data_IF_942998488786
#
_entry.id   IF_942998488786
#
_cell.length_a   1.000
_cell.length_b   1.000
_cell.length_c   1.000
_cell.angle_alpha   90.00
_cell.angle_beta   90.00
_cell.angle_gamma   90.00
#
_symmetry.space_group_name_H-M   'P 1'
#
loop_
_entity.id
_entity.type
_entity.pdbx_description
1 polymer ?
#
# COMPACT_ATOMS: atom_id res chain seq x y z
N UNK A 1 -42.26 61.15 -65.58
CA UNK A 1 -40.98 61.10 -64.79
C UNK A 1 -40.47 59.63 -64.35
N UNK A 2 -39.97 59.32 -63.95
CA UNK A 2 -39.25 58.13 -63.82
C UNK A 2 -39.27 57.59 -62.82
N UNK A 3 -39.09 56.57 -61.88
CA UNK A 3 -38.81 55.84 -60.82
C UNK A 3 -38.70 54.56 -61.15
N UNK A 4 -37.32 54.26 -61.30
CA UNK A 4 -37.09 52.67 -61.27
C UNK A 4 -36.10 52.32 -60.21
N UNK A 5 -37.23 51.39 -58.92
CA UNK A 5 -35.66 51.07 -57.68
C UNK A 5 -35.43 49.93 -58.15
N UNK A 6 -33.68 49.90 -58.58
CA UNK A 6 -33.00 48.43 -58.16
C UNK A 6 -32.64 48.58 -56.93
N UNK A 7 -33.55 47.29 -56.58
CA UNK A 7 -33.04 46.56 -55.06
C UNK A 7 -31.25 45.88 -55.82
N UNK A 8 -30.78 46.11 -55.14
CA UNK A 8 -29.63 44.72 -55.25
C UNK A 8 -29.66 44.37 -53.96
N UNK A 9 -29.87 42.55 -54.16
CA UNK A 9 -29.60 41.70 -53.43
C UNK A 9 -27.94 41.97 -53.24
N UNK A 10 -27.25 42.01 -52.40
CA UNK A 10 -26.05 41.59 -52.08
C UNK A 10 -25.82 40.50 -50.74
N UNK A 11 -25.81 39.33 -51.78
CA UNK A 11 -25.61 38.07 -51.11
C UNK A 11 -23.94 37.88 -50.34
N UNK A 12 -24.10 38.23 -48.99
CA UNK A 12 -22.73 37.80 -48.20
C UNK A 12 -22.86 36.59 -48.37
N UNK A 13 -21.51 35.73 -48.87
CA UNK A 13 -21.14 34.88 -48.82
C UNK A 13 -20.35 34.77 -47.66
N UNK A 14 -21.14 34.21 -45.94
CA UNK A 14 -20.08 33.67 -44.76
C UNK A 14 -19.76 32.43 -45.76
N UNK A 15 -18.09 33.15 -46.24
CA UNK A 15 -17.29 31.51 -45.71
C UNK A 15 -17.20 30.90 -44.33
N UNK A 16 -18.25 30.17 -43.95
CA UNK A 16 -17.91 29.79 -42.76
C UNK A 16 -16.54 28.98 -42.66
N UNK A 17 -15.34 28.93 -42.62
CA UNK A 17 -14.53 28.51 -42.34
C UNK A 17 -14.45 27.30 -41.43
N UNK A 18 -14.81 26.25 -42.15
CA UNK A 18 -14.55 24.49 -41.56
C UNK A 18 -13.19 25.15 -40.78
N UNK A 19 -13.17 24.56 -39.27
CA UNK A 19 -12.12 24.76 -38.43
C UNK A 19 -11.44 23.48 -39.10
N UNK A 20 -10.02 23.84 -39.43
CA UNK A 20 -9.08 23.08 -40.30
C UNK A 20 -8.81 22.00 -38.86
N UNK A 21 -9.13 20.83 -39.32
CA UNK A 21 -9.03 19.41 -38.45
C UNK A 21 -7.65 19.23 -37.60
N UNK A 22 -7.56 19.76 -36.27
CA UNK A 22 -6.27 20.51 -35.74
C UNK A 22 -5.99 18.77 -35.33
N UNK A 23 -5.49 17.82 -36.43
CA UNK A 23 -4.96 16.48 -36.26
C UNK A 23 -3.46 16.60 -35.48
N UNK A 24 -3.19 15.93 -35.09
CA UNK A 24 -1.95 15.30 -34.57
C UNK A 24 -0.74 15.21 -36.26
N UNK A 25 0.01 16.38 -35.73
CA UNK A 25 0.99 16.82 -37.13
C UNK A 25 2.43 16.56 -36.98
N UNK A 26 3.52 15.71 -37.38
CA UNK A 26 4.71 15.76 -37.37
C UNK A 26 4.98 14.50 -37.76
N UNK A 27 6.92 13.78 -37.92
CA UNK A 27 7.38 12.86 -38.16
C UNK A 27 7.91 12.80 -37.06
N UNK A 28 8.55 11.71 -36.12
CA UNK A 28 9.31 11.91 -35.04
C UNK A 28 9.11 12.68 -33.87
N UNK A 29 8.85 13.85 -33.96
CA UNK A 29 7.94 15.04 -33.38
C UNK A 29 6.82 15.41 -33.57
N UNK A 30 5.46 15.26 -32.94
CA UNK A 30 3.99 14.89 -33.22
C UNK A 30 3.58 16.14 -32.27
N UNK A 31 2.26 17.34 -32.67
CA UNK A 31 1.72 17.84 -31.95
C UNK A 31 0.96 17.53 -31.98
N UNK A 32 -0.46 17.88 -31.01
CA UNK A 32 -1.69 17.40 -31.30
C UNK A 32 -1.94 18.98 -30.85
N UNK A 33 -2.69 20.07 -31.53
CA UNK A 33 -3.12 21.06 -31.02
C UNK A 33 -4.30 21.13 -30.99
N UNK A 34 -5.02 20.83 -31.53
CA UNK A 34 -7.00 20.48 -31.21
C UNK A 34 -7.52 19.07 -31.35
N UNK A 35 -8.80 19.12 -32.18
CA UNK A 35 -9.43 17.96 -31.99
C UNK A 35 -9.01 17.05 -33.09
N UNK A 36 -8.10 16.06 -33.00
CA UNK A 36 -8.20 14.45 -33.46
C UNK A 36 -9.27 13.46 -33.30
N UNK A 37 -9.87 13.30 -34.35
CA UNK A 37 -11.16 11.92 -34.22
C UNK A 37 -10.61 10.76 -34.45
N UNK A 38 -9.67 10.51 -34.88
CA UNK A 38 -9.22 9.09 -35.54
C UNK A 38 -7.94 8.77 -35.44
N UNK A 39 -7.70 9.27 -33.96
CA UNK A 39 -6.59 9.06 -33.14
C UNK A 39 -4.88 8.99 -34.02
N UNK A 40 -3.91 8.68 -33.44
CA UNK A 40 -2.71 8.48 -33.82
C UNK A 40 -1.53 7.71 -33.46
N UNK A 41 -1.57 6.73 -34.78
CA UNK A 41 -0.14 5.74 -34.61
C UNK A 41 0.91 5.98 -35.69
N UNK A 42 2.07 5.53 -34.68
CA UNK A 42 3.32 5.24 -35.13
C UNK A 42 4.02 4.53 -34.56
N UNK A 43 4.90 3.32 -35.74
CA UNK A 43 5.94 2.73 -35.16
C UNK A 43 7.30 2.86 -35.13
N UNK A 44 7.62 3.74 -35.46
CA UNK A 44 9.05 4.18 -35.25
C UNK A 44 9.51 4.41 -34.22
N UNK A 45 10.72 4.03 -33.71
CA UNK A 45 11.66 4.25 -32.39
C UNK A 45 11.59 5.65 -32.26
N UNK A 46 11.44 6.51 -30.76
CA UNK A 46 11.93 7.47 -30.30
C UNK A 46 10.72 8.82 -30.76
N UNK A 47 9.69 7.93 -31.09
CA UNK A 47 8.39 9.09 -31.27
C UNK A 47 8.56 10.28 -30.36
N UNK A 48 8.34 11.03 -29.92
CA UNK A 48 8.01 12.55 -29.18
C UNK A 48 6.58 12.70 -29.74
N UNK A 49 5.39 12.80 -28.81
CA UNK A 49 4.34 13.39 -28.87
C UNK A 49 3.72 13.97 -27.86
N UNK A 50 3.18 15.11 -28.34
CA UNK A 50 2.64 15.61 -27.36
C UNK A 50 1.12 16.91 -27.43
N UNK A 51 0.29 16.31 -27.07
CA UNK A 51 -1.52 16.54 -26.76
C UNK A 51 -1.25 17.94 -25.71
N UNK A 52 -1.54 18.84 -26.45
CA UNK A 52 -1.56 20.32 -25.97
C UNK A 52 -2.45 20.59 -24.91
N UNK A 53 -2.59 21.68 -23.80
CA UNK A 53 -4.21 22.37 -23.66
C UNK A 53 -4.87 22.17 -24.28
N UNK A 54 -6.00 22.01 -23.94
CA UNK A 54 -7.54 22.03 -24.73
C UNK A 54 -7.51 21.21 -26.41
N UNK A 55 -5.96 20.62 -26.73
CA UNK A 55 -6.53 19.47 -27.27
C UNK A 55 -6.99 18.37 -27.31
N UNK A 56 -7.49 17.54 -28.19
CA UNK A 56 -8.01 16.00 -27.83
C UNK A 56 -7.69 15.49 -28.61
N UNK A 57 -7.45 14.24 -28.16
CA UNK A 57 -7.39 12.65 -29.52
C UNK A 57 -8.34 11.65 -29.10
N UNK A 58 -9.17 11.33 -29.88
CA UNK A 58 -10.17 10.34 -29.78
C UNK A 58 -10.02 9.22 -30.88
N UNK A 59 -10.63 8.26 -30.53
CA UNK A 59 -10.36 7.11 -31.35
C UNK A 59 -11.85 5.87 -30.87
N UNK A 60 -12.26 5.11 -31.70
CA UNK A 60 -12.99 3.76 -31.14
C UNK A 60 -12.29 2.86 -30.80
N UNK A 61 -10.93 2.96 -31.01
CA UNK A 61 -10.35 1.97 -31.00
C UNK A 61 -9.23 2.58 -30.00
N UNK A 62 -7.62 2.24 -29.79
CA UNK A 62 -6.81 2.70 -29.74
C UNK A 62 -6.55 4.04 -29.78
N UNK A 63 -6.59 5.30 -29.12
CA UNK A 63 -6.33 6.76 -28.99
C UNK A 63 -5.06 7.10 -29.42
N UNK A 64 -3.94 6.84 -29.01
CA UNK A 64 -2.61 6.92 -29.25
C UNK A 64 -1.71 5.45 -29.34
N UNK A 65 -0.64 5.44 -30.34
CA UNK A 65 -0.54 4.14 -30.93
C UNK A 65 0.70 4.32 -31.18
N UNK A 66 1.97 3.85 -30.23
CA UNK A 66 3.57 4.06 -30.30
C UNK A 66 4.16 2.58 -30.16
N UNK A 67 4.55 1.99 -30.59
CA UNK A 67 4.65 0.59 -30.55
C UNK A 67 6.09 0.41 -30.79
N UNK A 68 7.16 1.69 -31.22
CA UNK A 68 8.56 1.81 -31.62
C UNK A 68 9.02 2.42 -29.87
N UNK A 69 10.51 1.77 -29.72
CA UNK A 69 11.21 1.75 -28.87
C UNK A 69 11.17 3.07 -28.19
N UNK A 70 11.67 3.73 -26.75
CA UNK A 70 11.64 4.73 -26.20
C UNK A 70 11.05 6.03 -26.78
N UNK A 71 9.39 5.86 -26.88
CA UNK A 71 8.32 6.84 -27.30
C UNK A 71 8.24 7.38 -26.04
N UNK A 72 7.96 9.25 -26.56
CA UNK A 72 7.57 9.99 -25.10
C UNK A 72 6.58 10.60 -25.57
N UNK A 73 5.19 10.29 -24.60
CA UNK A 73 3.83 10.88 -24.78
C UNK A 73 4.12 12.21 -23.85
N UNK A 74 3.86 13.40 -24.35
CA UNK A 74 3.27 14.24 -22.99
C UNK A 74 1.74 14.82 -23.44
N UNK A 75 0.51 14.42 -22.35
CA UNK A 75 -0.29 14.60 -22.42
C UNK A 75 -0.77 15.93 -21.32
N UNK A 76 -1.26 17.30 -21.97
CA UNK A 76 -1.50 18.28 -21.19
C UNK A 76 -3.29 18.64 -21.59
N UNK A 77 -3.68 17.75 -22.32
CA UNK A 77 -4.79 17.45 -22.70
C UNK A 77 -5.78 16.68 -22.96
N UNK A 78 -6.61 15.86 -23.54
CA UNK A 78 -7.66 14.88 -23.22
C UNK A 78 -6.82 13.94 -24.22
N UNK A 79 -6.99 12.83 -24.01
CA UNK A 79 -6.86 11.64 -24.63
C UNK A 79 -8.27 10.66 -24.50
N UNK A 80 -8.86 10.03 -25.24
CA UNK A 80 -10.11 8.95 -25.37
C UNK A 80 -9.95 8.26 -26.33
N UNK A 81 -9.92 6.70 -25.67
CA UNK A 81 -9.82 5.46 -26.19
C UNK A 81 -11.39 4.69 -26.03
N UNK A 82 -11.27 4.12 -27.34
CA UNK A 82 -12.77 3.31 -27.01
C UNK A 82 -12.07 1.80 -26.52
N UNK A 83 -11.05 1.50 -26.97
CA UNK A 83 -9.93 0.53 -26.41
C UNK A 83 -8.95 0.79 -25.37
N UNK A 84 -8.23 0.70 -25.80
CA UNK A 84 -7.14 1.81 -25.14
C UNK A 84 -6.60 3.31 -25.24
N UNK A 85 -6.59 3.68 -24.03
CA UNK A 85 -5.81 5.42 -24.12
C UNK A 85 -4.43 5.44 -25.37
N UNK A 86 -3.60 5.08 -24.53
CA UNK A 86 -2.26 5.11 -24.54
C UNK A 86 -1.60 4.17 -24.84
N UNK A 87 -1.36 3.36 -26.01
CA UNK A 87 -0.19 2.17 -26.06
C UNK A 87 1.23 2.27 -26.33
N UNK A 88 2.32 2.27 -25.84
CA UNK A 88 3.58 2.52 -26.14
C UNK A 88 4.68 1.09 -26.36
N UNK A 89 5.90 1.17 -26.78
CA UNK A 89 6.47 0.05 -27.00
C UNK A 89 7.58 0.37 -25.11
N UNK A 90 8.27 -0.57 -25.53
CA UNK A 90 9.31 -0.97 -24.50
C UNK A 90 10.27 0.61 -24.42
N UNK A 91 10.62 0.69 -23.21
CA UNK A 91 11.88 2.07 -22.59
C UNK A 91 10.75 3.51 -22.56
N UNK A 92 9.51 3.32 -23.36
CA UNK A 92 8.83 4.63 -22.98
C UNK A 92 8.69 5.46 -22.15
N UNK A 93 8.07 6.84 -21.68
CA UNK A 93 7.71 7.50 -21.12
C UNK A 93 6.45 8.34 -21.25
N UNK A 94 5.30 8.09 -20.49
CA UNK A 94 4.44 8.88 -20.52
C UNK A 94 4.10 9.80 -19.30
N UNK A 95 4.26 10.78 -19.64
CA UNK A 95 3.65 12.18 -18.54
C UNK A 95 2.45 12.43 -19.04
N UNK A 96 1.05 11.94 -18.20
CA UNK A 96 -0.01 12.77 -17.74
C UNK A 96 -0.47 13.70 -16.79
N UNK A 97 -0.09 15.09 -17.59
CA UNK A 97 -0.81 16.33 -16.86
C UNK A 97 -2.16 16.40 -16.97
N UNK A 98 -2.93 16.01 -18.10
CA UNK A 98 -4.42 15.92 -18.42
C UNK A 98 -5.10 14.86 -18.53
N UNK A 99 -5.74 14.48 -19.35
CA UNK A 99 -6.94 12.97 -18.98
C UNK A 99 -6.55 12.18 -19.66
N UNK A 100 -6.70 10.90 -19.61
CA UNK A 100 -7.11 9.71 -20.37
C UNK A 100 -8.00 9.05 -19.77
N UNK A 101 -8.76 9.09 -21.00
CA UNK A 101 -9.74 8.04 -20.46
C UNK A 101 -9.94 6.80 -21.76
N UNK A 102 -10.02 5.82 -21.09
CA UNK A 102 -10.30 4.19 -22.03
C UNK A 102 -11.19 3.71 -21.24
N UNK A 103 -11.65 2.73 -23.12
CA UNK A 103 -12.91 1.53 -22.90
C UNK A 103 -12.10 0.05 -22.12
N UNK A 104 -10.72 0.07 -22.11
CA UNK A 104 -10.24 -1.17 -21.87
C UNK A 104 -9.36 -0.45 -20.76
N UNK A 105 -7.84 -0.64 -21.27
CA UNK A 105 -6.89 0.07 -20.42
C UNK A 105 -6.46 1.54 -20.81
N UNK A 106 -6.20 2.22 -20.00
CA UNK A 106 -6.07 3.95 -19.85
C UNK A 106 -4.57 3.91 -20.24
N UNK A 107 -3.44 2.82 -20.15
CA UNK A 107 -2.61 2.83 -20.08
C UNK A 107 -1.78 1.60 -20.51
N UNK A 108 -1.31 1.43 -21.81
CA UNK A 108 -0.88 -0.42 -21.92
C UNK A 108 0.72 -0.26 -22.59
N UNK A 109 1.29 -1.01 -21.77
CA UNK A 109 2.65 -1.29 -22.21
C UNK A 109 3.16 -2.85 -21.56
N UNK A 110 1.89 -3.61 -21.41
CA UNK A 110 1.73 -4.98 -21.14
C UNK A 110 3.23 -5.88 -21.81
N UNK A 111 3.88 -6.61 -21.38
CA UNK A 111 5.27 -7.78 -21.92
C UNK A 111 6.41 -6.48 -21.82
N UNK A 112 6.64 -5.34 -21.76
CA UNK A 112 7.49 -4.46 -21.97
C UNK A 112 8.36 -3.80 -20.81
N UNK A 113 9.38 -3.86 -20.76
CA UNK A 113 10.58 -3.58 -20.10
C UNK A 113 10.78 -1.93 -20.13
N UNK A 114 11.20 -1.37 -19.10
CA UNK A 114 11.63 0.03 -18.54
C UNK A 114 10.57 1.16 -18.74
N UNK A 115 9.37 1.22 -19.07
CA UNK A 115 8.62 1.70 -18.66
C UNK A 115 8.40 3.00 -18.11
N UNK A 116 8.16 3.92 -18.11
CA UNK A 116 8.08 5.02 -16.88
C UNK A 116 6.44 6.02 -17.00
N UNK A 117 5.74 5.70 -16.00
CA UNK A 117 4.64 6.58 -16.34
C UNK A 117 4.99 7.81 -15.13
N UNK A 118 4.08 9.08 -15.38
CA UNK A 118 4.02 9.97 -14.48
C UNK A 118 2.83 10.32 -14.14
N UNK A 119 2.19 10.35 -13.64
CA UNK A 119 0.77 11.25 -13.91
C UNK A 119 0.34 12.10 -12.49
N UNK A 120 0.08 13.33 -13.43
CA UNK A 120 -0.34 14.55 -12.29
C UNK A 120 -1.61 14.85 -12.68
N UNK A 121 -2.19 14.22 -13.84
CA UNK A 121 -3.60 14.42 -14.01
C UNK A 121 -4.53 13.50 -13.82
N UNK A 122 -5.47 12.88 -14.61
CA UNK A 122 -6.64 12.07 -14.40
C UNK A 122 -6.31 10.97 -15.14
N UNK A 123 -6.67 9.87 -14.97
CA UNK A 123 -6.51 8.21 -15.85
C UNK A 123 -7.29 7.27 -15.49
N UNK A 124 -8.29 7.11 -16.21
CA UNK A 124 -10.20 6.54 -16.34
C UNK A 124 -10.04 5.17 -16.91
N UNK A 125 -9.85 4.31 -16.34
CA UNK A 125 -10.10 2.88 -17.41
C UNK A 125 -11.57 2.27 -17.11
N UNK A 126 -11.81 1.60 -18.19
CA UNK A 126 -12.42 0.56 -18.20
C UNK A 126 -12.58 -1.07 -17.74
N UNK A 127 -11.30 -1.42 -17.67
CA UNK A 127 -10.43 -2.54 -17.34
C UNK A 127 -9.16 -2.30 -15.84
N UNK A 128 -8.24 -1.77 -16.49
CA UNK A 128 -6.70 -1.46 -15.94
C UNK A 128 -6.35 -0.21 -16.36
N UNK A 129 -6.22 0.44 -15.12
CA UNK A 129 -5.71 1.90 -14.91
C UNK A 129 -4.58 2.09 -15.91
N UNK A 130 -3.18 1.53 -15.04
CA UNK A 130 -1.75 2.10 -15.96
C UNK A 130 -1.18 0.03 -16.13
N UNK A 131 -1.29 -0.49 -17.31
CA UNK A 131 -0.89 -1.84 -17.44
C UNK A 131 0.56 -1.94 -17.58
N UNK A 132 1.89 -2.35 -17.26
CA UNK A 132 3.28 -2.97 -17.39
C UNK A 132 3.15 -4.36 -16.96
N UNK A 133 2.26 -4.89 -17.09
CA UNK A 133 2.29 -6.28 -16.56
C UNK A 133 3.26 -7.21 -17.41
N UNK A 134 4.04 -8.47 -16.31
CA UNK A 134 5.12 -9.30 -17.41
C UNK A 134 6.05 -8.74 -18.14
N UNK A 135 6.74 -7.00 -17.36
CA UNK A 135 7.92 -6.86 -17.45
C UNK A 135 8.45 -6.67 -16.64
N UNK A 136 10.17 -5.99 -16.87
CA UNK A 136 10.90 -5.42 -16.06
C UNK A 136 11.15 -4.51 -15.58
N UNK A 137 10.98 -4.12 -14.25
CA UNK A 137 11.40 -2.41 -14.07
C UNK A 137 10.57 -1.31 -14.41
N UNK A 138 8.90 -1.46 -14.88
CA UNK A 138 7.94 -0.53 -14.51
C UNK A 138 7.81 0.24 -13.87
N UNK A 139 8.07 1.32 -13.68
CA UNK A 139 7.77 2.47 -12.89
C UNK A 139 6.46 3.53 -12.96
N UNK A 140 6.00 3.83 -12.36
CA UNK A 140 5.19 4.98 -11.84
C UNK A 140 5.35 5.78 -10.53
N UNK A 141 5.35 6.87 -10.90
CA UNK A 141 5.18 7.96 -10.05
C UNK A 141 3.49 8.92 -10.37
N UNK A 142 2.75 8.41 -9.17
CA UNK A 142 1.41 8.89 -9.13
C UNK A 142 1.21 10.12 -8.39
N UNK A 143 0.85 11.61 -8.29
CA UNK A 143 0.50 12.42 -7.93
C UNK A 143 -0.87 13.34 -7.99
N UNK A 144 -1.41 12.41 -9.19
CA UNK A 144 -2.74 12.64 -9.78
C UNK A 144 -3.64 11.53 -9.42
N UNK A 145 -4.54 11.33 -9.84
CA UNK A 145 -5.66 10.20 -9.62
C UNK A 145 -6.01 9.35 -10.59
N UNK A 146 -5.57 8.01 -10.51
CA UNK A 146 -5.83 7.14 -11.08
C UNK A 146 -7.15 6.18 -11.05
N UNK A 147 -7.96 5.95 -11.93
CA UNK A 147 -9.32 5.12 -11.39
C UNK A 147 -9.20 3.75 -12.35
N UNK A 148 -9.28 2.77 -12.16
CA UNK A 148 -9.90 1.63 -13.01
C UNK A 148 -11.16 0.55 -12.37
N UNK A 149 -11.45 -0.41 -13.19
CA UNK A 149 -12.63 -0.92 -12.69
C UNK A 149 -12.22 -2.49 -12.25
N UNK A 150 -10.97 -3.15 -12.53
CA UNK A 150 -10.03 -3.83 -12.27
C UNK A 150 -8.54 -3.22 -11.68
N UNK A 151 -7.59 -3.97 -11.97
CA UNK A 151 -6.31 -3.06 -11.32
C UNK A 151 -5.96 -1.70 -11.81
N UNK A 152 -5.96 -0.44 -10.79
CA UNK A 152 -5.56 0.37 -10.99
C UNK A 152 -4.19 0.39 -11.81
N UNK A 153 -3.00 0.23 -11.06
CA UNK A 153 -1.63 0.02 -11.09
C UNK A 153 -1.71 -2.17 -11.12
N UNK A 154 -1.34 -2.27 -12.26
CA UNK A 154 -0.32 -3.60 -12.72
C UNK A 154 0.78 -3.86 -13.06
N UNK A 155 1.95 -3.80 -12.32
CA UNK A 155 3.66 -4.35 -12.76
C UNK A 155 3.99 -5.43 -12.50
N UNK A 156 5.11 -6.00 -13.37
CA UNK A 156 5.75 -7.38 -13.37
C UNK A 156 7.02 -6.91 -12.35
N UNK A 157 7.62 -7.23 -12.65
CA UNK A 157 8.90 -7.83 -11.81
C UNK A 157 9.83 -6.37 -11.56
N UNK A 158 10.26 -6.16 -10.10
CA UNK A 158 11.34 -5.17 -9.93
C UNK A 158 10.12 -3.64 -10.06
N UNK A 159 8.99 -3.81 -10.38
CA UNK A 159 8.03 -2.88 -10.23
C UNK A 159 8.02 -1.56 -9.41
N UNK A 160 8.78 -0.41 -9.60
CA UNK A 160 8.62 0.81 -8.75
C UNK A 160 7.53 2.04 -8.51
N UNK A 161 6.63 1.69 -7.75
CA UNK A 161 5.58 2.79 -7.18
C UNK A 161 6.12 3.74 -6.06
N UNK A 162 5.95 5.15 -6.58
CA UNK A 162 5.34 6.05 -5.69
C UNK A 162 4.14 6.66 -5.90
N UNK A 163 3.54 6.87 -4.68
CA UNK A 163 2.12 7.39 -4.63
C UNK A 163 1.81 8.11 -3.71
N UNK A 164 1.69 9.89 -3.96
CA UNK A 164 1.38 10.76 -3.20
C UNK A 164 0.04 11.00 -4.14
N UNK A 165 -0.66 10.80 -4.56
CA UNK A 165 -2.27 10.99 -5.23
C UNK A 165 -2.95 10.16 -4.77
N UNK A 166 -3.91 9.71 -5.79
CA UNK A 166 -5.10 8.66 -5.43
C UNK A 166 -4.78 7.46 -6.58
N UNK A 167 -4.68 6.05 -5.82
CA UNK A 167 -5.23 4.97 -6.80
C UNK A 167 -6.11 4.16 -6.35
N UNK A 168 -7.12 3.84 -7.13
CA UNK A 168 -8.53 2.97 -6.92
C UNK A 168 -8.76 2.19 -7.74
N UNK A 169 -8.90 1.41 -7.32
CA UNK A 169 -9.64 0.28 -7.85
C UNK A 169 -10.83 0.17 -7.66
N UNK A 170 -12.01 0.00 -8.26
CA UNK A 170 -13.40 -0.56 -7.98
C UNK A 170 -14.41 -1.73 -7.46
N UNK A 171 -12.80 -2.63 -8.07
CA UNK A 171 -13.58 -4.79 -8.22
C UNK A 171 -12.56 -4.72 -7.64
N UNK A 172 -11.50 -4.70 -8.40
CA UNK A 172 -10.37 -5.97 -8.23
C UNK A 172 -8.99 -5.15 -7.36
N UNK A 173 -7.69 -5.47 -7.29
CA UNK A 173 -6.54 -4.54 -6.17
C UNK A 173 -6.47 -3.59 -6.83
N UNK A 174 -6.30 -2.34 -5.66
CA UNK A 174 -5.73 -1.51 -5.99
C UNK A 174 -4.09 -0.92 -6.59
N UNK A 175 -3.18 -1.97 -6.59
CA UNK A 175 -2.20 -1.86 -7.07
C UNK A 175 -2.17 -3.64 -6.48
N UNK A 176 -1.39 -4.16 -8.31
CA UNK A 176 -0.99 -5.88 -8.15
C UNK A 176 0.58 -5.59 -8.76
N UNK A 177 1.40 -6.27 -8.13
CA UNK A 177 2.81 -6.30 -8.65
C UNK A 177 3.49 -7.38 -7.98
N UNK A 178 4.47 -8.01 -9.29
CA UNK A 178 5.34 -9.30 -8.83
C UNK A 178 6.30 -9.10 -8.01
N UNK A 179 7.69 -9.66 -8.30
CA UNK A 179 8.67 -10.32 -7.28
C UNK A 179 9.89 -8.84 -7.67
N UNK A 180 10.57 -8.75 -6.06
CA UNK A 180 11.14 -7.29 -6.00
C UNK A 180 10.52 -5.99 -6.42
N UNK A 181 9.30 -5.63 -5.92
CA UNK A 181 8.65 -4.65 -6.14
C UNK A 181 9.19 -3.74 -5.02
N UNK A 182 9.21 -2.17 -5.20
CA UNK A 182 9.34 -1.27 -4.31
C UNK A 182 8.45 -0.02 -4.25
N UNK A 183 7.40 -0.51 -3.35
CA UNK A 183 6.22 0.61 -3.55
C UNK A 183 6.26 1.86 -2.08
N UNK A 184 6.28 2.90 -2.57
CA UNK A 184 6.10 3.74 -1.65
C UNK A 184 5.02 4.89 -1.28
N UNK A 185 4.32 4.37 -0.64
CA UNK A 185 2.37 5.09 -0.56
C UNK A 185 2.72 6.29 0.42
N UNK A 186 2.56 7.51 0.36
CA UNK A 186 2.20 9.12 0.82
C UNK A 186 0.60 9.51 0.39
N UNK A 187 0.10 8.70 -0.06
CA UNK A 187 -1.01 9.03 -0.75
C UNK A 187 -2.44 7.93 -0.91
N UNK A 188 -3.07 8.12 -1.43
CA UNK A 188 -3.92 6.55 -0.78
C UNK A 188 -4.09 6.07 -1.84
N UNK A 189 -4.55 4.35 -1.73
CA UNK A 189 -4.27 3.36 -2.39
C UNK A 189 -5.83 2.28 -2.42
N UNK A 190 -6.76 2.40 -3.07
CA UNK A 190 -7.74 1.72 -2.88
C UNK A 190 -8.01 0.87 -3.43
N UNK A 191 -8.01 -0.75 -2.96
CA UNK A 191 -8.82 -2.42 -3.66
C UNK A 191 -10.26 -1.60 -3.95
N UNK A 192 -11.06 -2.52 -4.57
CA UNK A 192 -12.09 -2.39 -5.04
C UNK A 192 -13.35 -3.09 -4.20
N UNK A 193 -14.30 -3.57 -4.81
CA UNK A 193 -15.47 -4.08 -3.26
C UNK A 193 -15.54 -5.74 -3.71
N UNK A 194 -14.84 -6.35 -4.54
CA UNK A 194 -15.13 -7.60 -4.74
C UNK A 194 -13.92 -8.28 -5.08
N UNK A 195 -13.03 -8.72 -4.74
CA UNK A 195 -11.86 -9.89 -4.65
C UNK A 195 -10.65 -8.44 -4.83
N UNK A 196 -10.53 -7.34 -4.09
CA UNK A 196 -9.77 -6.43 -4.39
C UNK A 196 -9.04 -6.18 -2.81
N UNK A 197 -7.88 -5.95 -3.09
CA UNK A 197 -6.76 -5.68 -1.92
C UNK A 197 -6.53 -4.28 -1.99
N UNK A 198 -6.14 -3.60 -0.75
CA UNK A 198 -5.48 -2.21 -1.35
C UNK A 198 -3.95 -2.28 -2.29
N UNK A 199 -3.27 -3.61 -2.10
CA UNK A 199 -1.99 -4.25 -2.81
C UNK A 199 -1.80 -5.02 -2.58
N UNK A 200 -1.62 -5.81 -3.71
CA UNK A 200 -1.54 -7.00 -3.97
C UNK A 200 0.18 -7.74 -4.73
N UNK A 201 1.02 -8.64 -3.66
CA UNK A 201 2.57 -8.51 -3.83
C UNK A 201 3.26 -10.20 -3.69
N UNK A 202 3.54 -10.45 -4.81
CA UNK A 202 4.63 -11.98 -4.64
C UNK A 202 5.55 -11.68 -3.72
N UNK A 203 6.35 -10.23 -3.41
CA UNK A 203 7.75 -10.05 -3.01
C UNK A 203 8.34 -8.81 -3.08
N UNK A 204 8.87 -8.18 -1.95
CA UNK A 204 9.79 -6.74 -2.19
C UNK A 204 9.51 -6.23 -0.56
N UNK A 205 9.50 -4.67 -1.02
CA UNK A 205 9.33 -3.92 -0.12
C UNK A 205 8.04 -2.62 0.15
N UNK A 206 7.24 -2.55 0.95
CA UNK A 206 6.50 -1.27 1.21
C UNK A 206 7.02 -0.71 2.04
N UNK A 207 7.04 0.81 1.74
CA UNK A 207 6.80 1.74 2.92
C UNK A 207 5.30 2.65 3.23
N UNK A 208 4.57 2.31 3.78
CA UNK A 208 3.33 3.22 4.21
C UNK A 208 3.46 4.13 4.71
N UNK A 209 3.94 5.32 4.23
CA UNK A 209 4.50 6.88 5.14
C UNK A 209 3.13 7.37 5.88
N UNK A 210 3.41 8.71 6.98
CA UNK A 210 2.47 8.34 7.96
C UNK A 210 1.28 9.13 7.64
N UNK A 211 1.22 10.14 6.17
CA UNK A 211 -0.06 9.70 5.57
C UNK A 211 -0.40 8.65 4.32
N UNK A 212 0.29 8.07 4.31
CA UNK A 212 -0.59 7.04 3.25
C UNK A 212 -1.57 6.17 4.21
N UNK A 213 -2.76 5.79 3.65
CA UNK A 213 -4.02 4.89 3.60
C UNK A 213 -3.65 4.06 2.53
N UNK A 214 -3.29 2.60 2.78
CA UNK A 214 -3.52 1.29 1.91
C UNK A 214 -4.72 0.77 2.60
N UNK A 215 -5.70 0.78 1.87
CA UNK A 215 -7.37 -0.09 1.95
C UNK A 215 -8.01 -1.09 1.29
N UNK A 216 -8.07 -1.89 1.91
CA UNK A 216 -8.99 -3.19 0.91
C UNK A 216 -10.68 -2.21 1.46
N UNK A 217 -11.49 -2.54 0.13
CA UNK A 217 -12.60 -2.06 0.57
C UNK A 217 -13.70 -2.97 -0.06
N UNK A 218 -13.57 -4.37 -0.15
CA UNK A 218 -14.16 -5.27 0.08
C UNK A 218 -15.02 -5.16 1.25
N UNK A 219 -16.46 -6.06 0.98
CA UNK A 219 -17.18 -5.94 1.72
C UNK A 219 -17.96 -7.21 1.70
N UNK A 220 -17.68 -8.05 0.50
CA UNK A 220 -17.94 -9.19 -0.05
C UNK A 220 -17.32 -9.98 1.43
N UNK A 221 -18.52 -10.68 2.27
CA UNK A 221 -18.45 -11.63 3.44
C UNK A 221 -18.09 -13.35 2.79
N UNK A 222 -18.17 -13.48 1.48
CA UNK A 222 -18.27 -15.11 0.89
C UNK A 222 -16.77 -14.62 0.74
N UNK A 223 -16.51 -15.89 1.56
CA UNK A 223 -15.03 -16.86 0.99
C UNK A 223 -14.99 -16.61 -0.66
N UNK A 224 -14.19 -15.98 -1.20
CA UNK A 224 -14.28 -16.01 -2.54
C UNK A 224 -12.73 -17.54 -3.02
N UNK A 225 -13.11 -17.73 -4.48
CA UNK A 225 -12.10 -18.99 -4.49
C UNK A 225 -10.63 -18.28 -3.68
N UNK A 226 -10.47 -17.13 -3.62
CA UNK A 226 -8.97 -16.43 -3.51
C UNK A 226 -8.81 -15.87 -1.97
N UNK A 227 -10.15 -16.11 -1.30
CA UNK A 227 -9.76 -15.84 0.05
C UNK A 227 -10.60 -14.77 0.60
N UNK A 228 -9.56 -14.08 2.28
CA UNK A 228 -10.40 -13.07 2.60
C UNK A 228 -9.36 -11.66 2.07
N UNK A 229 -10.08 -10.29 1.92
CA UNK A 229 -9.13 -9.49 1.10
C UNK A 229 -8.52 -8.48 2.05
N UNK A 230 -7.54 -8.44 2.01
CA UNK A 230 -6.53 -7.75 2.87
C UNK A 230 -5.90 -6.31 2.06
N UNK A 231 -5.62 -5.63 3.12
CA UNK A 231 -4.78 -3.98 3.19
C UNK A 231 -3.62 -4.24 2.35
N UNK A 232 -2.99 -5.44 2.13
CA UNK A 232 -1.28 -5.86 1.71
C UNK A 232 -1.95 -7.44 1.56
N UNK A 233 -2.41 -8.16 0.84
CA UNK A 233 -2.10 -9.80 0.63
C UNK A 233 -0.62 -9.83 0.05
N UNK A 234 0.39 -10.53 0.35
CA UNK A 234 1.39 -11.20 0.08
C UNK A 234 1.29 -12.78 -0.60
N UNK A 235 1.21 -12.85 -1.72
CA UNK A 235 1.08 -14.25 -2.94
C UNK A 235 2.40 -15.20 -2.90
N UNK A 236 2.19 -16.32 -3.02
CA UNK A 236 3.03 -17.52 -2.97
C UNK A 236 3.91 -17.27 -3.99
N UNK A 237 5.24 -17.49 -4.38
CA UNK A 237 5.52 -17.19 -5.52
C UNK A 237 5.23 -17.97 -6.71
N UNK A 238 4.99 -17.93 -8.05
CA UNK A 238 4.26 -18.61 -8.80
C UNK A 238 5.64 -19.39 -9.58
N UNK A 239 6.71 -19.13 -9.21
CA UNK A 239 8.26 -19.84 -9.07
C UNK A 239 8.72 -20.77 -8.08
N UNK A 240 8.03 -22.07 -8.17
CA UNK A 240 8.91 -22.62 -6.56
C UNK A 240 10.03 -22.57 -6.51
N UNK A 241 10.53 -22.19 -4.86
CA UNK A 241 11.83 -22.00 -5.03
C UNK A 241 12.52 -20.07 -5.26
N UNK A 242 11.54 -19.57 -5.98
CA UNK A 242 11.77 -17.87 -5.70
C UNK A 242 11.84 -17.50 -4.39
N UNK A 243 11.87 -16.20 -3.90
CA UNK A 243 11.93 -15.62 -2.93
C UNK A 243 11.08 -14.79 -2.84
N UNK A 244 10.05 -14.84 -1.97
CA UNK A 244 8.72 -13.85 -1.82
C UNK A 244 8.55 -13.32 -0.86
N UNK A 245 9.81 -13.26 0.16
CA UNK A 245 9.75 -12.47 1.08
C UNK A 245 9.15 -10.97 1.41
N UNK A 246 8.58 -10.26 2.04
CA UNK A 246 8.25 -9.25 2.00
C UNK A 246 8.26 -8.37 3.12
N UNK A 247 9.06 -7.09 3.19
CA UNK A 247 9.02 -6.12 4.34
C UNK A 247 7.99 -4.82 4.16
N UNK A 248 7.40 -4.65 5.26
CA UNK A 248 6.17 -3.62 5.79
C UNK A 248 6.67 -2.96 6.28
N UNK A 249 6.99 -1.75 6.09
CA UNK A 249 7.31 -0.32 6.75
C UNK A 249 6.10 0.77 6.75
N UNK A 250 5.06 0.46 7.80
CA UNK A 250 4.13 0.84 7.99
C UNK A 250 4.64 2.37 9.23
N UNK A 251 3.94 3.25 8.86
CA UNK A 251 3.77 5.00 9.71
C UNK A 251 2.46 5.47 9.53
N UNK A 252 1.60 5.00 8.13
CA UNK A 252 0.31 4.96 8.19
C UNK A 252 -0.89 4.32 8.43
N UNK A 253 -1.81 4.24 7.83
CA UNK A 253 -2.77 2.93 7.76
C UNK A 253 -2.92 2.03 6.95
N UNK A 254 -2.80 1.00 7.65
CA UNK A 254 -3.19 -0.45 6.80
C UNK A 254 -4.57 -0.95 6.96
N UNK A 255 -5.60 -0.94 6.14
CA UNK A 255 -7.10 -1.82 6.13
C UNK A 255 -7.28 -2.62 5.48
N UNK A 256 -7.91 -4.15 6.18
CA UNK A 256 -8.95 -4.86 4.84
C UNK A 256 -9.82 -5.22 5.77
N UNK A 257 -10.18 -6.74 5.49
CA UNK A 257 -10.98 -7.46 5.97
C UNK A 257 -9.78 -8.41 7.23
N UNK A 258 -8.77 -8.78 6.09
CA UNK A 258 -7.57 -8.83 7.07
C UNK A 258 -6.56 -7.66 6.92
N UNK A 259 -5.37 -7.23 7.60
CA UNK A 259 -4.73 -6.12 7.41
C UNK A 259 -3.67 -6.41 6.52
N UNK A 260 -2.97 -7.37 6.54
CA UNK A 260 -1.80 -8.12 6.24
C UNK A 260 -2.14 -9.63 6.15
N UNK A 261 -2.02 -9.91 5.37
CA UNK A 261 -2.63 -11.65 4.65
C UNK A 261 -1.13 -12.07 4.12
N UNK A 262 -1.20 -13.90 4.28
CA UNK A 262 0.28 -14.17 3.46
C UNK A 262 -0.78 -15.45 3.08
N UNK A 263 -0.95 -15.73 1.36
CA UNK A 263 -1.54 -16.78 0.80
C UNK A 263 -0.87 -18.12 1.16
N UNK A 264 -1.87 -19.18 0.98
CA UNK A 264 -0.85 -20.77 1.08
C UNK A 264 0.17 -20.69 0.43
N UNK A 265 1.14 -21.11 0.35
CA UNK A 265 2.56 -21.95 0.14
C UNK A 265 3.21 -21.04 -0.01
N UNK A 266 3.45 -19.99 0.21
CA UNK A 266 3.98 -19.02 0.79
C UNK A 266 5.15 -19.42 1.93
N UNK A 267 6.76 -19.35 1.73
CA UNK A 267 7.53 -20.69 2.70
C UNK A 267 8.06 -19.70 3.27
N UNK A 268 8.49 -18.05 2.98
CA UNK A 268 9.56 -17.24 2.99
C UNK A 268 9.04 -16.48 4.59
N UNK A 269 9.88 -16.22 5.35
CA UNK A 269 9.88 -15.48 6.28
C UNK A 269 9.71 -14.07 5.77
N UNK A 270 8.83 -13.34 6.53
CA UNK A 270 8.35 -11.55 6.04
C UNK A 270 9.02 -10.84 7.54
N UNK A 271 8.93 -9.64 7.15
CA UNK A 271 9.57 -8.32 8.55
C UNK A 271 8.28 -7.55 8.25
N UNK A 272 7.82 -7.40 9.04
CA UNK A 272 6.92 -6.22 9.41
C UNK A 272 6.80 -5.65 10.77
N UNK A 273 7.14 -3.90 10.38
CA UNK A 273 7.85 -2.79 11.52
C UNK A 273 6.71 -2.08 10.94
N UNK A 274 5.81 -1.72 12.36
CA UNK A 274 4.37 -1.22 12.70
C UNK A 274 4.80 0.34 13.48
N UNK A 275 4.66 1.38 13.07
CA UNK A 275 4.95 2.40 13.99
C UNK A 275 3.67 3.29 13.88
N UNK A 276 2.34 2.68 12.49
CA UNK A 276 0.94 3.81 12.30
C UNK A 276 -0.10 2.37 12.80
N UNK A 277 -0.84 2.12 11.97
CA UNK A 277 -1.98 1.19 12.30
C UNK A 277 -2.27 0.11 10.86
N UNK A 278 -2.43 -0.88 12.10
CA UNK A 278 -2.65 -1.76 10.84
C UNK A 278 -4.29 -2.83 11.30
N UNK A 279 -5.09 -2.35 11.03
CA UNK A 279 -6.44 -2.56 11.37
C UNK A 279 -7.65 -3.64 10.85
N UNK A 280 -7.93 -4.46 11.06
CA UNK A 280 -8.48 -5.34 10.75
C UNK A 280 -10.53 -4.94 10.76
N UNK A 281 -10.89 -5.44 10.15
CA UNK A 281 -12.71 -5.13 10.31
C UNK A 281 -13.17 -6.67 10.37
N UNK A 282 -11.98 -7.62 10.69
CA UNK A 282 -12.56 -9.13 11.06
C UNK A 282 -11.46 -9.32 12.45
N UNK A 283 -10.95 -11.03 12.27
CA UNK A 283 -10.10 -11.07 13.22
C UNK A 283 -8.95 -11.00 13.05
N UNK A 284 -8.10 -11.14 12.35
CA UNK A 284 -7.01 -10.97 12.24
C UNK A 284 -6.16 -9.85 11.32
N UNK A 285 -5.33 -8.92 12.26
CA UNK A 285 -4.66 -8.24 11.34
C UNK A 285 -3.67 -8.15 10.91
N UNK A 286 -2.91 -9.27 11.09
CA UNK A 286 -1.83 -10.17 10.60
C UNK A 286 -2.50 -11.51 10.39
N UNK A 287 -2.23 -12.00 9.47
CA UNK A 287 -2.50 -13.62 9.62
C UNK A 287 -1.17 -13.81 8.41
N UNK A 288 -0.25 -14.70 8.81
CA UNK A 288 0.84 -15.07 8.16
C UNK A 288 1.08 -16.64 8.74
N UNK A 289 1.39 -17.61 7.47
CA UNK A 289 1.47 -18.62 7.32
C UNK A 289 2.47 -19.84 8.15
N UNK A 290 3.85 -19.93 6.96
CA UNK A 290 4.81 -20.54 7.17
C UNK A 290 5.95 -19.45 6.93
N UNK A 291 6.65 -19.27 7.50
CA UNK A 291 8.24 -18.51 7.97
C UNK A 291 8.83 -18.53 9.09
N UNK A 292 9.80 -17.57 8.72
CA UNK A 292 10.59 -17.19 10.37
C UNK A 292 10.06 -15.88 10.24
N UNK A 293 9.15 -15.30 10.71
CA UNK A 293 8.11 -13.93 10.48
C UNK A 293 9.05 -12.81 11.46
N UNK A 294 9.16 -11.92 11.68
CA UNK A 294 9.47 -10.71 12.29
C UNK A 294 8.58 -9.92 12.20
N UNK A 295 7.93 -9.50 13.44
CA UNK A 295 6.75 -8.28 13.15
C UNK A 295 7.81 -7.67 14.76
N UNK A 296 7.72 -6.31 14.29
CA UNK A 296 8.15 -5.40 15.33
C UNK A 296 7.29 -4.22 15.40
N UNK A 297 6.56 -3.85 16.67
CA UNK A 297 5.90 -3.09 17.26
C UNK A 297 6.70 -1.69 17.61
N UNK A 298 6.71 -0.48 16.86
CA UNK A 298 7.60 0.62 17.28
C UNK A 298 6.48 1.62 18.38
N UNK A 299 7.21 2.17 18.86
CA UNK A 299 6.39 3.72 19.05
C UNK A 299 5.13 4.09 18.60
N UNK A 300 4.28 4.28 19.05
CA UNK A 300 3.09 4.74 18.10
C UNK A 300 2.03 3.89 17.65
N UNK A 301 2.49 2.40 17.12
CA UNK A 301 1.56 1.49 16.26
C UNK A 301 1.09 1.19 16.93
N UNK A 302 -0.13 0.30 16.24
CA UNK A 302 -0.94 0.07 16.83
C UNK A 302 -1.89 -1.44 15.58
N UNK A 303 -2.55 -2.09 16.65
CA UNK A 303 -3.43 -3.22 15.93
C UNK A 303 -4.49 -3.50 16.10
N UNK A 304 -5.10 -3.55 15.40
CA UNK A 304 -6.87 -3.98 15.42
C UNK A 304 -7.30 -5.49 14.93
N UNK A 305 -7.22 -6.35 15.92
CA UNK A 305 -7.32 -7.71 15.35
C UNK A 305 -5.85 -8.18 16.66
N UNK A 306 -6.20 -9.80 16.03
CA UNK A 306 -5.39 -10.70 16.16
C UNK A 306 -4.24 -10.41 15.35
N UNK A 307 -2.88 -10.74 15.71
CA UNK A 307 -1.40 -11.04 15.02
C UNK A 307 -1.60 -12.41 15.11
N UNK A 308 -1.54 -13.05 13.92
CA UNK A 308 -1.30 -14.88 13.75
C UNK A 308 0.26 -14.96 12.99
N UNK A 309 1.02 -15.52 13.74
CA UNK A 309 2.89 -15.62 12.89
C UNK A 309 2.94 -17.27 12.40
N UNK A 310 2.62 -17.98 12.20
CA UNK A 310 1.54 -19.31 11.82
C UNK A 310 2.96 -20.22 12.29
N UNK A 311 3.41 -20.87 11.20
CA UNK A 311 4.51 -22.10 11.79
C UNK A 311 5.74 -21.88 11.07
N UNK A 312 6.63 -21.53 12.09
CA UNK A 312 8.26 -20.83 12.28
C UNK A 312 9.32 -21.21 13.07
N UNK A 313 10.42 -20.29 13.50
CA UNK A 313 10.58 -19.60 14.64
C UNK A 313 10.15 -17.93 14.28
N UNK A 314 9.59 -17.16 15.22
CA UNK A 314 9.33 -16.27 14.80
C UNK A 314 9.45 -15.55 16.24
N UNK A 315 9.46 -14.03 15.64
CA UNK A 315 9.96 -12.85 16.24
C UNK A 315 9.04 -11.61 16.47
N UNK A 316 8.13 -12.33 17.73
CA UNK A 316 7.64 -10.61 18.09
C UNK A 316 8.48 -9.36 18.71
N UNK A 317 8.91 -8.17 18.25
CA UNK A 317 9.70 -7.26 18.66
C UNK A 317 8.97 -5.91 18.94
N UNK A 318 9.41 -5.47 20.72
CA UNK A 318 8.79 -4.03 20.84
C UNK A 318 9.97 -3.31 21.28
N UNK A 319 9.83 -1.97 20.26
CA UNK A 319 10.56 -1.10 20.13
C UNK A 319 10.17 0.16 20.57
N UNK A 320 11.15 1.71 21.21
CA UNK A 320 10.62 2.27 21.42
C UNK A 320 10.67 2.36 22.92
N UNK A 321 10.11 3.69 22.96
CA UNK A 321 9.76 4.40 24.37
C UNK A 321 7.42 4.17 24.20
N UNK A 322 6.84 3.38 25.09
CA UNK A 322 5.54 2.77 24.54
C UNK A 322 4.98 4.41 25.80
N UNK A 323 4.67 5.09 24.90
CA UNK A 323 4.23 6.27 25.61
C UNK A 323 2.32 6.71 25.47
N UNK A 324 1.49 5.79 24.76
CA UNK A 324 0.24 5.23 24.79
C UNK A 324 -0.16 4.34 24.72
N UNK A 325 -1.01 3.84 23.80
CA UNK A 325 -2.29 2.17 24.63
C UNK A 325 -1.35 1.12 23.42
N UNK A 326 0.04 0.23 23.93
CA UNK A 326 0.51 -0.24 22.67
C UNK A 326 -0.12 -1.43 22.30
N UNK A 327 -0.66 -1.91 21.47
CA UNK A 327 -1.35 -3.27 20.18
C UNK A 327 -2.60 -2.81 20.53
N UNK A 328 -3.66 -2.12 20.51
CA UNK A 328 -4.82 -1.49 20.81
C UNK A 328 -5.69 -2.11 21.36
N UNK A 329 -6.80 -1.97 20.79
CA UNK A 329 -8.37 -3.10 21.37
C UNK A 329 -8.17 -4.42 21.52
N UNK A 330 -8.98 -4.85 22.52
CA UNK A 330 -7.40 -6.45 22.49
C UNK A 330 -7.21 -7.12 21.45
N UNK A 331 -5.88 -7.02 20.86
CA UNK A 331 -5.26 -7.75 20.09
C UNK A 331 -4.41 -8.82 21.22
N UNK A 332 -4.72 -10.35 20.10
CA UNK A 332 -4.11 -11.52 20.29
C UNK A 332 -2.57 -11.51 19.63
N UNK A 333 -1.51 -11.72 20.31
CA UNK A 333 -0.43 -12.01 18.89
C UNK A 333 -0.42 -13.49 19.52
N UNK A 334 0.11 -14.01 18.27
CA UNK A 334 0.09 -15.69 18.31
C UNK A 334 1.23 -16.42 17.52
N UNK A 335 1.94 -16.75 18.55
CA UNK A 335 3.66 -17.22 17.75
C UNK A 335 3.26 -18.28 16.98
N UNK A 336 2.30 -19.34 16.92
CA UNK A 336 1.72 -20.58 16.40
C UNK A 336 2.80 -21.69 16.76
N UNK A 337 2.90 -22.65 15.37
CA UNK A 337 3.97 -23.63 15.65
C UNK A 337 5.78 -23.40 15.84
N UNK A 338 6.10 -22.87 16.31
CA UNK A 338 8.03 -22.95 16.75
C UNK A 338 8.40 -22.99 18.02
N UNK A 339 9.54 -22.51 17.50
CA UNK A 339 10.18 -21.75 19.35
C UNK A 339 9.96 -20.38 18.96
N UNK A 340 9.02 -19.21 19.18
CA UNK A 340 8.77 -18.10 19.37
C UNK A 340 9.32 -17.58 20.41
N UNK A 341 9.23 -16.12 19.63
CA UNK A 341 10.50 -15.21 20.88
C UNK A 341 10.17 -13.59 20.57
N UNK A 342 9.34 -13.60 22.22
CA UNK A 342 9.36 -11.98 22.42
C UNK A 342 10.10 -11.32 22.90
N UNK A 343 10.49 -10.13 22.29
CA UNK A 343 11.60 -9.62 22.79
C UNK A 343 11.09 -8.27 22.96
N UNK A 344 11.98 -7.02 23.88
CA UNK A 344 11.78 -5.81 24.51
C UNK A 344 13.06 -5.32 24.48
N UNK A 345 12.50 -3.46 23.51
CA UNK A 345 14.09 -3.05 23.28
C UNK A 345 14.60 -2.65 24.88
N UNK A 346 15.57 -1.99 25.02
CA UNK A 346 16.96 -1.68 26.34
C UNK A 346 15.83 -0.68 27.43
N UNK A 347 15.05 0.00 26.13
CA UNK A 347 14.36 1.15 26.69
C UNK A 347 13.56 0.93 27.42
N UNK A 348 13.00 -0.24 27.51
CA UNK A 348 11.72 -1.05 28.64
C UNK A 348 12.56 -1.53 29.41
N UNK A 349 12.69 -1.13 31.01
CA UNK A 349 13.19 -1.88 31.98
C UNK A 349 12.22 -3.04 32.50
N UNK A 350 12.70 -3.73 33.11
CA UNK A 350 11.94 -5.08 33.00
C UNK A 350 11.38 -4.01 34.88
N UNK A 351 11.84 -3.42 35.17
CA UNK A 351 10.87 -2.25 35.88
C UNK A 351 9.11 -2.09 35.64
N UNK A 352 9.34 -1.65 34.32
CA UNK A 352 8.25 -1.44 33.69
C UNK A 352 7.60 -2.47 33.42
N UNK A 353 7.35 -3.55 33.58
CA UNK A 353 6.53 -4.68 33.81
C UNK A 353 5.69 -4.43 35.17
N UNK A 354 4.68 -4.52 34.91
CA UNK A 354 3.75 -4.88 36.42
C UNK A 354 3.04 -5.73 36.61
N UNK A 355 2.84 -6.31 35.70
CA UNK A 355 1.70 -7.77 35.65
C UNK A 355 1.56 -8.72 34.77
N UNK A 356 2.04 -10.01 34.94
CA UNK A 356 1.91 -11.06 33.87
C UNK A 356 0.95 -11.80 34.92
N UNK A 357 -0.31 -12.67 34.29
CA UNK A 357 -1.27 -13.37 34.47
C UNK A 357 -2.09 -13.88 33.46
N UNK A 358 -2.83 -14.75 33.20
CA UNK A 358 -3.75 -15.72 32.19
C UNK A 358 -4.72 -14.87 31.59
N UNK A 359 -4.60 -14.40 30.92
CA UNK A 359 -5.38 -13.57 30.09
C UNK A 359 -6.96 -13.99 30.29
N UNK A 360 -8.05 -13.50 30.48
CA UNK A 360 -9.33 -13.04 31.34
C UNK A 360 -10.10 -13.27 29.53
N UNK A 361 -9.28 -12.82 28.49
CA UNK A 361 -9.83 -12.10 27.14
C UNK A 361 -9.64 -13.27 26.29
N UNK A 362 -8.63 -14.03 26.36
CA UNK A 362 -8.24 -14.80 25.18
C UNK A 362 -7.55 -16.14 26.08
N UNK A 363 -8.60 -17.28 25.94
CA UNK A 363 -8.49 -18.69 26.36
C UNK A 363 -6.64 -19.02 26.15
N UNK A 364 -6.46 -19.67 27.33
CA UNK A 364 -4.94 -19.85 27.16
C UNK A 364 -3.46 -19.02 27.37
N UNK A 365 -4.16 -17.25 26.56
CA UNK A 365 -3.08 -16.77 26.67
C UNK A 365 -2.56 -16.28 28.30
N UNK A 366 -1.46 -15.92 27.86
CA UNK A 366 -0.55 -14.72 28.98
C UNK A 366 -1.05 -13.31 28.49
N UNK A 367 -1.46 -12.31 29.61
CA UNK A 367 -1.65 -11.04 29.26
C UNK A 367 -0.18 -10.66 30.51
N UNK A 368 0.78 -9.65 29.20
CA UNK A 368 1.56 -9.06 29.31
C UNK A 368 1.25 -7.43 30.07
N UNK A 369 1.27 -7.44 31.10
CA UNK A 369 0.90 -5.32 31.64
C UNK A 369 2.46 -4.78 31.83
N UNK A 370 2.58 -3.80 31.01
CA UNK A 370 3.38 -2.89 31.50
C UNK A 370 3.21 -1.48 31.54
N UNK A 371 4.19 -0.74 31.90
CA UNK A 371 3.35 0.77 32.58
C UNK A 371 4.16 1.69 31.10
N UNK A 372 3.42 2.23 30.52
CA UNK A 372 3.77 3.47 29.45
C UNK A 372 4.35 4.72 30.42
N UNK A 373 5.07 5.07 29.75
CA UNK A 373 6.16 6.45 30.08
C UNK A 373 5.06 7.72 30.90
N UNK A 374 4.33 7.26 30.17
CA UNK A 374 2.62 8.77 30.42
C UNK A 374 2.50 8.34 31.53
N UNK A 375 2.63 7.03 32.14
CA UNK A 375 2.34 6.65 33.46
C UNK A 375 0.69 5.76 33.09
N UNK A 376 0.16 5.60 32.09
CA UNK A 376 -0.61 4.78 31.60
C UNK A 376 -0.32 2.81 31.79
N UNK A 377 -1.32 2.34 31.24
CA UNK A 377 -0.99 0.83 31.37
C UNK A 377 -1.30 -0.01 30.03
N UNK A 378 -0.35 -0.78 29.30
CA UNK A 378 -0.30 -1.70 28.27
C UNK A 378 -0.43 -2.81 28.16
N UNK A 379 -1.62 -3.68 27.65
CA UNK A 379 -1.65 -4.95 28.08
C UNK A 379 -1.54 -5.65 26.68
N UNK A 380 -0.39 -6.65 26.41
CA UNK A 380 -0.16 -7.53 25.44
C UNK A 380 -0.70 -9.04 25.96
N UNK A 381 -2.00 -9.94 25.21
CA UNK A 381 -2.39 -10.94 24.55
C UNK A 381 -1.15 -11.84 24.33
N UNK A 382 -1.06 -12.89 25.05
CA UNK A 382 0.29 -13.79 24.12
C UNK A 382 0.33 -15.03 24.36
N UNK A 383 -0.24 -15.56 23.01
CA UNK A 383 0.29 -16.81 22.94
C UNK A 383 1.19 -17.85 22.31
N UNK A 384 1.54 -19.19 22.44
CA UNK A 384 2.40 -19.80 21.43
C UNK A 384 3.49 -19.25 21.45
N UNK A 385 4.38 -18.37 22.68
CA UNK A 385 5.76 -18.01 22.61
C UNK A 385 6.55 -18.70 23.89
N UNK A 386 7.66 -19.16 23.45
CA UNK A 386 8.97 -20.04 24.45
C UNK A 386 9.65 -18.95 24.80
N UNK A 387 9.85 -17.96 24.81
CA UNK A 387 11.26 -17.62 24.89
C UNK A 387 10.53 -16.09 24.70
N UNK A 388 11.50 -15.18 25.69
CA UNK A 388 10.95 -14.09 26.29
C UNK A 388 12.75 -12.99 26.62
N UNK A 389 12.94 -12.67 25.50
CA UNK A 389 14.43 -11.43 25.76
C UNK A 389 13.85 -9.94 26.34
N UNK A 390 14.59 -9.63 27.52
CA UNK A 390 14.21 -8.46 27.99
C UNK A 390 16.03 -7.96 27.85
N UNK A 391 15.96 -6.63 27.60
CA UNK A 391 17.37 -5.78 27.73
C UNK A 391 17.84 -5.82 26.46
N UNK A 392 18.64 -4.99 26.30
CA UNK A 392 19.64 -4.31 24.98
C UNK A 392 19.86 -5.43 24.19
N UNK A 393 19.59 -5.15 22.49
CA UNK A 393 20.67 -5.90 21.70
C UNK A 393 21.80 -6.02 22.08
N UNK A 394 21.87 -7.01 22.03
CA UNK A 394 23.88 -8.40 22.21
C UNK A 394 23.88 -8.28 23.91
N UNK A 395 23.11 -8.02 24.73
CA UNK A 395 23.13 -8.02 26.23
C UNK A 395 21.75 -8.56 26.75
N UNK A 396 20.99 -9.19 25.90
CA UNK A 396 19.71 -9.53 26.37
C UNK A 396 19.65 -10.49 27.17
N UNK A 397 18.89 -10.37 28.43
CA UNK A 397 18.14 -11.98 29.18
C UNK A 397 17.67 -12.45 28.51
N UNK A 398 17.73 -13.97 28.12
CA UNK A 398 17.19 -14.19 27.37
C UNK A 398 16.17 -15.33 28.75
N UNK A 399 14.51 -15.41 28.56
CA UNK A 399 14.03 -16.09 29.90
C UNK A 399 13.04 -16.97 28.94
N UNK A 400 12.79 -18.48 29.80
CA UNK A 400 11.93 -19.23 28.94
C UNK A 400 10.18 -18.61 29.72
N UNK A 401 8.92 -18.99 29.94
CA UNK A 401 7.96 -18.78 30.20
C UNK A 401 8.30 -19.79 31.54
N UNK A 402 8.67 -20.53 31.89
CA UNK A 402 9.14 -20.92 32.91
C UNK A 402 10.02 -20.33 34.09
N UNK A 403 10.68 -19.51 33.71
CA UNK A 403 11.81 -18.84 34.07
C UNK A 403 10.88 -17.38 35.01
N UNK A 404 9.89 -17.23 33.74
CA UNK A 404 8.95 -15.69 34.34
C UNK A 404 8.26 -16.53 35.28
N UNK A 405 7.49 -17.45 35.08
CA UNK A 405 6.48 -17.75 35.90
C UNK A 405 7.33 -18.40 36.91
N UNK A 406 8.09 -19.00 37.18
CA UNK A 406 8.83 -19.97 38.22
C UNK A 406 10.15 -19.73 39.24
N UNK A 407 10.06 -18.57 39.84
CA UNK A 407 10.77 -18.09 40.74
C UNK A 407 10.32 -17.07 41.78
N UNK A 408 10.44 -16.76 42.99
CA UNK A 408 10.15 -15.38 43.69
C UNK A 408 11.43 -14.57 43.58
N UNK A 409 11.80 -14.03 42.18
CA UNK A 409 13.00 -12.96 41.91
C UNK A 409 13.34 -12.34 43.44
N UNK A 410 14.53 -12.78 44.17
CA UNK A 410 15.23 -12.14 45.07
C UNK A 410 15.49 -10.37 44.40
N UNK A 411 14.09 -9.51 44.26
CA UNK A 411 14.95 -8.23 43.81
C UNK A 411 16.21 -8.21 44.26
N UNK A 412 17.48 -7.83 43.86
CA UNK A 412 18.20 -7.22 43.94
C UNK A 412 18.11 -6.50 44.96
N UNK A 413 19.08 -6.88 46.46
CA UNK A 413 18.77 -6.02 47.97
C UNK A 413 18.78 -4.67 47.75
N UNK A 414 17.58 -3.77 47.37
CA UNK A 414 17.38 -2.49 47.54
C UNK A 414 16.27 -1.95 46.91
N UNK A 415 15.28 -2.35 46.79
CA UNK A 415 13.75 -2.35 46.58
C UNK A 415 13.79 -2.28 47.84
N UNK A 416 12.78 -1.82 48.40
CA UNK A 416 11.73 -1.88 49.65
C UNK A 416 10.26 -2.63 48.75
N UNK A 417 10.22 -3.86 49.16
CA UNK A 417 8.75 -4.59 49.46
C UNK A 417 7.43 -3.64 48.90
N UNK A 418 7.27 -3.69 47.88
CA UNK A 418 5.28 -3.96 47.22
C UNK A 418 4.67 -5.04 47.77
N UNK A 419 4.82 -5.01 49.14
CA UNK A 419 4.13 -6.48 49.50
C UNK A 419 2.87 -5.84 50.92
N UNK A 420 1.67 -5.26 49.82
CA UNK A 420 0.76 -4.69 50.87
C UNK A 420 0.41 -3.28 51.18
N UNK A 421 -0.14 -2.32 49.85
CA UNK A 421 -0.98 -1.67 49.90
C UNK A 421 -2.09 -1.39 48.88
N UNK A 422 -2.92 -2.37 47.92
CA UNK A 422 -4.20 -2.13 47.42
C UNK A 422 -4.47 -1.12 48.89
N UNK A 423 -5.15 0.36 48.09
CA UNK A 423 -5.61 1.56 48.24
C UNK A 423 -5.28 2.88 48.94
N UNK A 424 -3.97 3.21 48.76
CA UNK A 424 -3.72 4.48 49.55
C UNK A 424 -2.54 5.44 49.10
N UNK A 425 -1.94 4.77 47.64
CA UNK A 425 -0.40 5.38 46.70
C UNK A 425 -0.83 6.80 46.02
N UNK A 426 -2.39 7.03 45.57
CA UNK A 426 -2.88 7.89 44.83
C UNK A 426 -2.25 9.32 44.86
N UNK A 427 -2.26 9.70 45.98
CA UNK A 427 -2.17 11.40 46.80
C UNK A 427 -0.88 12.19 46.77
N UNK A 428 0.34 11.27 46.85
CA UNK A 428 1.62 12.08 47.06
C UNK A 428 2.11 12.45 45.82
N UNK A 429 2.21 12.79 44.81
CA UNK A 429 2.71 12.87 44.08
C UNK A 429 2.75 14.15 42.98
N UNK A 430 1.53 15.06 43.85
CA UNK A 430 2.35 16.55 43.84
C UNK A 430 2.13 17.52 44.22
N UNK A 431 4.02 17.97 44.63
CA UNK A 431 4.73 19.14 45.26
C UNK A 431 6.26 18.58 44.76
N UNK A 432 6.95 18.78 43.80
CA UNK A 432 8.02 19.33 43.53
C UNK A 432 8.81 19.49 41.91
N UNK A 433 8.26 20.83 41.64
CA UNK A 433 8.70 21.16 40.42
C UNK A 433 8.35 22.50 39.74
N UNK A 434 8.87 23.85 40.54
CA UNK A 434 8.76 24.74 40.60
C UNK A 434 10.10 25.88 41.41
N UNK A 435 10.56 25.39 40.81
CA UNK A 435 11.79 27.28 41.01
C UNK A 435 12.68 27.04 39.41
#
# INVERSE_FOLDING_TARGET
MRFSVLLSAATAALLAASPAWAQCEGAGTVVCAGADTDGFEDASDGVSLSVLPGASVTSEGDAIKLEGEGAYVLNEGAVEGGDEGIVVGAYATVVNDGTVVAGDKAIDADGLDGVSVVNTGSIEAGDKGVRIADSVGATLDNSGTITAVSEAFEGGDDAMLTNTGLIESTEEDGVQVQLGATIVNEGTIYGGTTNGDGIDIDGGLIVNRASGLIESRSTDLVFTEDGPEAGIDIDAPEVPGAVASVEILNDGVIRGEIGILEDYGNLDGHVIVNAGAIISTREFAIDLNIGDDLVELVEGGTFEGTVSLGEGEDDLLLTGIMDADVGGMPTLFDGGEGEDFVSFDPSVALGDIVSYVMSDVFEGAMALTFANEDGSLSTLSLIDFELFGIGAAGDQMVYSLSDLLGSPVPLPAGLPLFGTALGLGAVLRRRARRA
#
